data_IF_366169971507
#
_entry.id   IF_366169971507
#
_cell.length_a   1.000
_cell.length_b   1.000
_cell.length_c   1.000
_cell.angle_alpha   90.00
_cell.angle_beta   90.00
_cell.angle_gamma   90.00
#
_symmetry.space_group_name_H-M   'P 1'
#
loop_
_entity.id
_entity.type
_entity.pdbx_description
1 polymer ?
#
# COMPACT_ATOMS: atom_id res chain seq x y z
N UNK A 1 -45.77 1.61 -45.49
CA UNK A 1 -45.95 1.26 -44.49
C UNK A 1 -44.97 1.72 -43.47
N UNK A 2 -45.42 2.61 -42.59
CA UNK A 2 -45.36 3.00 -41.19
C UNK A 2 -44.28 2.70 -40.67
N UNK A 3 -43.49 3.94 -41.11
CA UNK A 3 -42.55 4.43 -39.71
C UNK A 3 -43.07 4.75 -38.42
N UNK A 4 -43.93 5.42 -38.23
CA UNK A 4 -44.98 5.36 -37.50
C UNK A 4 -44.79 4.28 -36.15
N UNK A 5 -45.17 3.03 -36.39
CA UNK A 5 -44.86 2.30 -35.47
C UNK A 5 -43.70 1.50 -34.54
N UNK A 6 -42.42 1.89 -35.44
CA UNK A 6 -41.02 1.91 -35.24
C UNK A 6 -41.08 3.06 -33.50
N UNK A 7 -41.25 4.12 -33.63
CA UNK A 7 -40.58 5.40 -32.99
C UNK A 7 -41.66 5.32 -31.48
N UNK A 8 -42.98 4.93 -31.58
CA UNK A 8 -43.68 4.43 -30.51
C UNK A 8 -43.19 3.41 -29.36
N UNK A 9 -42.63 2.47 -30.21
CA UNK A 9 -42.63 1.22 -29.37
C UNK A 9 -40.81 1.58 -28.90
N UNK A 10 -39.95 2.29 -29.84
CA UNK A 10 -38.35 2.96 -29.30
C UNK A 10 -39.03 3.68 -27.82
N UNK A 11 -39.99 4.65 -28.12
CA UNK A 11 -40.18 5.73 -27.34
C UNK A 11 -41.03 4.96 -26.07
N UNK A 12 -42.03 4.35 -25.84
CA UNK A 12 -42.21 2.75 -24.78
C UNK A 12 -41.11 1.88 -24.02
N UNK A 13 -40.04 1.93 -24.99
CA UNK A 13 -39.03 1.11 -24.44
C UNK A 13 -38.02 2.18 -23.64
N UNK A 14 -37.54 3.17 -23.49
CA UNK A 14 -37.13 4.24 -22.90
C UNK A 14 -37.79 4.78 -22.00
N UNK A 15 -39.23 4.53 -21.96
CA UNK A 15 -40.29 5.16 -20.46
C UNK A 15 -39.78 3.98 -19.68
N UNK A 16 -39.78 2.89 -20.48
CA UNK A 16 -39.70 1.45 -19.41
C UNK A 16 -38.06 1.24 -18.73
N UNK A 17 -37.26 1.93 -19.54
CA UNK A 17 -35.69 2.02 -19.10
C UNK A 17 -35.99 3.01 -17.83
N UNK A 18 -36.33 3.95 -18.02
CA UNK A 18 -35.99 5.55 -16.87
C UNK A 18 -36.82 4.81 -15.74
N UNK A 19 -38.09 4.22 -16.06
CA UNK A 19 -38.82 4.01 -14.66
C UNK A 19 -38.16 2.84 -13.91
N UNK A 20 -37.45 1.88 -14.85
CA UNK A 20 -36.94 1.00 -13.87
C UNK A 20 -35.55 1.07 -13.36
N UNK A 21 -35.03 2.38 -13.61
CA UNK A 21 -33.68 2.88 -13.39
C UNK A 21 -34.25 3.57 -12.09
N UNK A 22 -35.80 4.25 -12.27
CA UNK A 22 -35.43 4.74 -10.75
C UNK A 22 -35.94 3.77 -9.80
N UNK A 23 -36.64 2.79 -9.91
CA UNK A 23 -37.19 1.70 -9.08
C UNK A 23 -35.92 1.21 -8.60
N UNK A 24 -34.73 0.85 -9.20
CA UNK A 24 -33.62 0.83 -9.31
C UNK A 24 -32.80 1.90 -7.51
N UNK A 25 -33.25 3.26 -8.33
CA UNK A 25 -32.61 4.32 -7.04
C UNK A 25 -33.14 4.28 -5.98
N UNK A 26 -34.52 3.92 -5.47
CA UNK A 26 -35.37 3.79 -5.07
C UNK A 26 -34.91 2.19 -3.70
N UNK A 27 -34.44 1.26 -4.47
CA UNK A 27 -34.49 0.00 -3.66
C UNK A 27 -33.08 0.16 -3.29
N UNK A 28 -32.02 -0.07 -3.90
CA UNK A 28 -30.65 0.39 -3.93
C UNK A 28 -30.49 1.14 -2.34
N UNK A 29 -29.85 0.76 -1.60
CA UNK A 29 -29.42 1.95 -0.64
C UNK A 29 -28.50 2.43 -0.77
N UNK A 30 -28.60 3.95 -1.02
CA UNK A 30 -27.76 4.80 -1.48
C UNK A 30 -26.18 4.37 -1.10
N UNK A 31 -25.26 4.10 -2.00
CA UNK A 31 -24.15 2.98 -1.87
C UNK A 31 -23.39 3.78 -0.55
N UNK A 32 -23.22 3.71 0.39
CA UNK A 32 -22.56 3.97 1.49
C UNK A 32 -21.36 4.80 1.09
N UNK A 33 -21.50 6.20 0.90
CA UNK A 33 -20.39 6.64 0.14
C UNK A 33 -19.06 5.98 0.69
N UNK A 34 -18.05 5.31 0.44
CA UNK A 34 -17.27 4.82 0.87
C UNK A 34 -16.43 6.01 1.93
N UNK A 35 -16.38 5.43 2.99
CA UNK A 35 -15.98 6.70 3.96
C UNK A 35 -14.58 7.26 3.46
N UNK A 36 -14.24 7.86 2.71
CA UNK A 36 -13.19 8.04 2.24
C UNK A 36 -12.01 8.71 3.69
N UNK A 37 -11.63 7.37 3.61
CA UNK A 37 -10.69 7.15 5.00
C UNK A 37 -9.58 8.07 4.89
N UNK A 38 -9.57 9.49 5.43
CA UNK A 38 -8.83 10.42 5.42
C UNK A 38 -6.88 10.54 5.50
N UNK A 39 -6.36 10.92 5.43
CA UNK A 39 -5.14 10.27 5.38
C UNK A 39 -4.71 10.01 6.86
N UNK A 40 -5.46 10.55 8.04
CA UNK A 40 -5.08 10.19 9.71
C UNK A 40 -5.47 8.36 9.61
N UNK A 41 -6.34 8.04 8.73
CA UNK A 41 -6.81 6.42 8.36
C UNK A 41 -5.14 5.62 8.50
N UNK A 42 -4.37 6.27 7.14
CA UNK A 42 -3.90 5.46 6.97
C UNK A 42 -2.42 5.67 8.09
N UNK A 43 -2.57 6.48 8.76
CA UNK A 43 -1.15 6.65 9.86
C UNK A 43 -1.76 6.06 10.62
N UNK A 44 -2.64 5.85 11.33
CA UNK A 44 -3.88 4.57 12.57
C UNK A 44 -3.17 3.50 11.92
N UNK A 45 -3.93 3.03 10.73
CA UNK A 45 -3.58 1.41 10.30
C UNK A 45 -1.87 1.33 10.19
N UNK A 46 -1.20 1.86 9.70
CA UNK A 46 0.26 1.51 9.37
C UNK A 46 0.76 1.65 10.93
N UNK A 47 0.74 2.90 12.04
CA UNK A 47 0.78 2.52 13.52
C UNK A 47 0.32 1.05 14.00
N UNK A 48 -1.17 0.49 14.08
CA UNK A 48 -1.75 -0.75 14.25
C UNK A 48 -0.87 -1.81 13.71
N UNK A 49 -0.66 -1.81 12.87
CA UNK A 49 0.63 -2.87 12.36
C UNK A 49 1.88 -2.71 12.21
N UNK A 50 2.34 -1.59 13.26
CA UNK A 50 3.28 -1.25 13.34
C UNK A 50 3.87 -1.71 15.18
N UNK A 51 2.52 -1.73 16.01
CA UNK A 51 2.74 -2.54 17.31
C UNK A 51 2.55 -3.27 17.46
N UNK A 52 1.71 -4.08 16.37
CA UNK A 52 1.28 -5.63 16.04
C UNK A 52 2.80 -6.24 15.86
N UNK A 53 3.58 -5.84 14.94
CA UNK A 53 4.75 -6.35 15.16
C UNK A 53 5.58 -5.94 15.98
N UNK A 54 5.74 -5.58 16.69
CA UNK A 54 6.59 -5.28 17.80
C UNK A 54 6.53 -5.84 19.42
N UNK A 55 5.12 -6.30 19.12
CA UNK A 55 4.53 -7.63 19.82
C UNK A 55 4.83 -8.75 19.47
N UNK A 56 4.67 -8.83 18.21
CA UNK A 56 5.14 -10.21 17.79
C UNK A 56 6.85 -10.85 17.74
N UNK A 57 7.40 -9.32 17.54
CA UNK A 57 9.02 -9.57 17.86
C UNK A 57 9.42 -10.04 19.90
N UNK A 58 8.55 -9.46 20.37
CA UNK A 58 8.42 -10.03 21.81
C UNK A 58 8.42 -11.76 21.54
N UNK A 59 7.20 -11.49 21.34
CA UNK A 59 6.44 -13.06 20.99
C UNK A 59 8.20 -14.21 20.42
N UNK A 60 8.83 -13.54 20.10
CA UNK A 60 9.70 -14.48 19.11
C UNK A 60 9.20 -14.79 17.22
N UNK A 61 8.15 -14.41 17.32
CA UNK A 61 7.76 -14.37 15.59
C UNK A 61 8.29 -14.16 15.05
N UNK A 62 9.12 -13.83 14.65
CA UNK A 62 10.22 -12.60 13.71
C UNK A 62 9.44 -12.46 12.22
N UNK A 63 9.01 -13.89 11.76
CA UNK A 63 8.66 -14.30 10.57
C UNK A 63 7.03 -13.78 10.41
N UNK A 64 6.10 -13.65 11.05
CA UNK A 64 4.77 -12.77 10.97
C UNK A 64 4.93 -11.35 11.37
N UNK A 65 6.06 -10.76 12.53
CA UNK A 65 6.21 -9.53 12.77
C UNK A 65 7.04 -8.92 11.28
N UNK A 66 7.52 -9.61 10.78
CA UNK A 66 7.93 -8.93 9.25
C UNK A 66 6.89 -8.97 8.00
N UNK A 67 6.02 -9.46 8.15
CA UNK A 67 4.88 -9.46 7.64
C UNK A 67 3.98 -8.10 7.90
N UNK A 68 3.84 -8.16 9.32
CA UNK A 68 2.97 -6.81 9.44
C UNK A 68 3.84 -5.44 9.73
N UNK A 69 5.41 -5.63 9.67
CA UNK A 69 5.65 -4.30 9.40
C UNK A 69 6.18 -3.61 8.28
N UNK A 70 6.67 -4.94 7.01
CA UNK A 70 5.87 -4.96 5.67
C UNK A 70 4.40 -3.96 4.91
N UNK A 71 3.44 -4.39 6.21
CA UNK A 71 2.12 -3.74 5.72
C UNK A 71 2.40 -2.43 6.44
N UNK A 72 3.00 -1.67 7.87
CA UNK A 72 3.27 -0.77 8.48
C UNK A 72 3.96 0.17 7.40
N UNK A 73 5.56 -0.21 6.75
CA UNK A 73 5.88 0.00 5.74
C UNK A 73 5.18 0.86 4.47
N UNK A 74 4.55 -0.45 4.43
CA UNK A 74 3.42 -0.07 2.82
C UNK A 74 2.38 1.39 2.83
N UNK A 75 2.46 1.63 4.40
CA UNK A 75 1.64 2.96 4.80
C UNK A 75 2.76 3.94 4.71
N UNK A 76 3.93 3.99 5.01
CA UNK A 76 4.80 5.18 5.36
C UNK A 76 5.02 5.10 6.43
N UNK A 77 5.09 3.77 6.96
CA UNK A 77 5.54 4.01 8.77
C UNK A 77 6.93 3.68 8.55
N UNK A 78 7.78 4.91 8.80
CA UNK A 78 9.22 5.03 8.60
C UNK A 78 9.84 4.29 9.40
N UNK A 79 9.94 3.83 10.95
CA UNK A 79 10.47 3.24 11.69
C UNK A 79 9.94 2.08 11.20
N UNK A 80 9.11 0.88 10.60
CA UNK A 80 8.86 0.20 9.89
C UNK A 80 9.85 -0.46 8.82
N UNK A 81 10.25 0.95 8.36
CA UNK A 81 11.40 0.24 6.94
C UNK A 81 12.61 0.16 7.69
N UNK A 82 12.98 0.90 8.70
CA UNK A 82 14.03 0.41 9.22
C UNK A 82 14.33 -0.42 10.19
N UNK A 83 12.88 -1.35 10.81
CA UNK A 83 13.24 -2.32 11.57
C UNK A 83 12.96 -3.49 10.13
N UNK A 84 12.69 -3.77 9.11
CA UNK A 84 12.41 -4.50 8.04
C UNK A 84 13.96 -4.46 7.53
N UNK A 85 14.64 -3.62 7.44
CA UNK A 85 15.60 -3.02 6.90
C UNK A 85 16.88 -3.78 7.70
N UNK A 86 17.28 -3.66 9.13
CA UNK A 86 18.11 -4.48 10.26
C UNK A 86 17.49 -6.23 10.25
N UNK A 87 16.01 -7.02 10.26
CA UNK A 87 15.75 -7.54 10.17
C UNK A 87 16.63 -8.88 9.00
N UNK A 88 16.37 -7.99 7.69
CA UNK A 88 17.26 -8.46 6.47
C UNK A 88 18.53 -8.60 6.70
N UNK A 89 19.35 -7.79 7.22
CA UNK A 89 20.58 -7.62 7.50
C UNK A 89 21.26 -8.64 8.53
N UNK A 90 20.24 -9.26 9.60
CA UNK A 90 20.31 -10.40 10.54
C UNK A 90 20.24 -11.64 10.12
N UNK A 91 19.20 -11.82 9.44
CA UNK A 91 18.89 -12.99 8.61
C UNK A 91 18.68 -14.27 9.01
N UNK A 92 18.18 -14.40 10.69
CA UNK A 92 17.95 -15.23 11.30
C UNK A 92 16.77 -15.82 11.37
N UNK A 93 15.58 -14.98 10.92
CA UNK A 93 14.08 -15.68 10.19
C UNK A 93 13.60 -15.34 8.92
N UNK A 94 14.29 -14.33 8.52
CA UNK A 94 14.34 -13.81 7.27
C UNK A 94 15.57 -14.12 6.47
N UNK A 95 15.54 -14.56 5.30
CA UNK A 95 16.53 -14.89 4.65
C UNK A 95 17.57 -13.36 4.38
N UNK A 96 19.16 -13.86 4.61
CA UNK A 96 19.75 -12.78 4.85
C UNK A 96 20.25 -12.16 3.19
N UNK A 97 19.68 -10.69 3.19
CA UNK A 97 19.98 -9.83 2.09
C UNK A 97 20.05 -8.66 2.31
N UNK A 98 21.74 -8.15 2.18
CA UNK A 98 22.03 -6.96 1.78
C UNK A 98 21.79 -5.72 1.41
N UNK A 99 21.10 -6.76 -0.25
CA UNK A 99 20.27 -5.98 -0.96
C UNK A 99 18.83 -5.61 -0.28
N UNK A 100 17.73 -6.06 -0.10
CA UNK A 100 16.50 -5.91 0.27
C UNK A 100 16.52 -4.79 1.48
N UNK A 101 17.83 -4.89 2.75
CA UNK A 101 18.06 -4.30 3.47
C UNK A 101 18.63 -3.00 2.99
N UNK A 102 19.43 -2.50 2.08
CA UNK A 102 19.54 -1.63 1.30
C UNK A 102 18.48 -0.93 1.20
N UNK A 103 17.57 -1.80 0.21
CA UNK A 103 16.38 -0.96 -0.39
C UNK A 103 15.20 -0.28 1.01
N UNK A 104 15.11 -0.91 1.23
CA UNK A 104 14.47 -0.43 2.75
C UNK A 104 14.53 0.28 3.92
N UNK A 105 16.24 0.34 3.98
CA UNK A 105 16.68 1.42 4.73
C UNK A 105 16.76 2.45 3.95
N UNK A 106 16.77 2.85 2.78
CA UNK A 106 17.17 3.87 1.10
C UNK A 106 15.43 4.50 1.60
N UNK A 107 14.50 3.84 1.81
CA UNK A 107 13.01 4.20 2.54
C UNK A 107 13.06 5.06 3.51
N UNK A 108 13.63 4.43 4.96
CA UNK A 108 13.87 5.03 5.63
C UNK A 108 14.09 6.63 5.80
N UNK A 109 15.20 6.11 5.31
CA UNK A 109 16.36 7.60 5.14
C UNK A 109 15.30 8.73 4.57
N UNK A 110 14.97 8.48 3.29
CA UNK A 110 13.90 9.55 2.68
C UNK A 110 12.72 9.63 3.45
N UNK A 111 12.29 8.84 4.12
CA UNK A 111 10.86 9.16 5.30
C UNK A 111 11.40 9.83 6.18
N UNK A 112 13.18 10.02 6.85
CA UNK A 112 13.48 11.00 7.63
C UNK A 112 14.01 9.92 8.98
N UNK A 113 13.84 8.81 8.69
CA UNK A 113 14.41 8.15 10.05
C UNK A 113 15.92 8.53 10.25
N UNK A 114 16.05 8.91 11.53
CA UNK A 114 17.31 9.03 12.59
C UNK A 114 17.64 7.28 12.64
N UNK A 115 19.07 6.66 12.42
CA UNK A 115 19.72 5.53 12.26
C UNK A 115 19.42 4.83 10.91
N UNK A 116 18.82 5.27 9.77
CA UNK A 116 18.64 4.58 8.53
C UNK A 116 20.05 4.47 7.98
N UNK A 117 20.19 5.65 7.68
CA UNK A 117 21.50 6.42 6.59
C UNK A 117 22.82 5.67 7.39
N UNK A 118 23.18 5.73 8.90
CA UNK A 118 24.27 4.67 9.53
C UNK A 118 24.28 3.60 8.88
N UNK A 119 23.52 2.70 8.90
CA UNK A 119 23.16 1.12 8.40
C UNK A 119 23.32 1.35 6.89
N UNK A 120 22.77 2.09 6.54
CA UNK A 120 23.18 2.57 4.78
C UNK A 120 24.16 2.39 4.54
N UNK A 121 25.00 3.25 5.12
CA UNK A 121 26.55 3.51 5.17
C UNK A 121 27.22 2.37 5.31
N UNK A 122 26.95 1.42 6.43
CA UNK A 122 27.51 -0.03 6.28
C UNK A 122 27.31 -0.99 5.32
N UNK A 123 26.10 -0.51 4.85
CA UNK A 123 26.04 -2.34 3.69
C UNK A 123 26.63 -1.75 2.61
N UNK A 124 26.53 -0.12 2.28
CA UNK A 124 27.06 0.23 1.09
C UNK A 124 28.44 -0.16 0.78
N UNK A 125 29.03 0.04 1.57
CA UNK A 125 30.34 -1.41 1.62
C UNK A 125 30.64 -2.33 1.42
N UNK A 126 29.30 -3.04 1.49
CA UNK A 126 29.47 -4.43 1.27
C UNK A 126 28.43 -4.84 -0.23
N UNK A 127 28.16 -3.74 -0.88
CA UNK A 127 27.73 -3.77 -2.05
C UNK A 127 28.05 -3.39 -3.21
N UNK A 128 28.79 -3.97 -3.99
CA UNK A 128 28.87 -3.13 -5.37
C UNK A 128 27.94 -2.04 -6.15
N UNK A 129 28.64 -1.32 -6.95
CA UNK A 129 28.17 -0.30 -7.30
C UNK A 129 26.72 -0.58 -8.28
N UNK A 130 26.79 -1.73 -8.58
CA UNK A 130 25.75 -2.40 -9.56
C UNK A 130 24.65 -2.43 -8.56
N UNK A 131 24.69 -3.47 -7.84
CA UNK A 131 23.65 -4.20 -6.62
C UNK A 131 22.84 -2.89 -5.99
N UNK A 132 24.13 -1.52 -5.72
CA UNK A 132 23.20 -0.41 -4.66
C UNK A 132 22.49 0.27 -5.94
N UNK A 133 22.85 0.08 -7.03
CA UNK A 133 22.03 0.98 -7.87
C UNK A 133 20.60 0.07 -8.26
N UNK A 134 20.37 -1.18 -8.65
CA UNK A 134 19.57 -1.40 -8.38
C UNK A 134 18.32 -1.86 -7.13
N UNK A 135 19.19 -1.95 -6.06
CA UNK A 135 18.42 -1.55 -4.76
C UNK A 135 17.88 -0.41 -4.20
N UNK A 136 18.32 0.57 -4.82
CA UNK A 136 18.00 2.16 -4.23
C UNK A 136 16.49 2.39 -6.02
N UNK A 137 16.65 1.56 -7.33
CA UNK A 137 15.80 1.50 -7.79
C UNK A 137 14.76 0.74 -7.54
N UNK A 138 14.87 -0.79 -6.67
CA UNK A 138 13.21 -1.27 -5.70
C UNK A 138 13.30 -0.44 -4.75
N UNK A 139 13.77 0.04 -4.48
CA UNK A 139 13.27 1.38 -3.06
C UNK A 139 12.20 2.50 -3.52
N UNK A 140 12.81 2.90 -5.01
CA UNK A 140 11.78 3.70 -6.13
C UNK A 140 10.66 3.02 -6.31
N UNK A 141 10.62 1.60 -6.87
CA UNK A 141 9.45 1.52 -7.39
C UNK A 141 8.65 0.89 -6.23
N UNK A 142 9.26 0.76 -4.82
CA UNK A 142 8.79 0.40 -3.69
C UNK A 142 8.03 1.70 -3.08
N UNK A 143 8.46 2.97 -3.87
CA UNK A 143 8.28 4.08 -2.88
C UNK A 143 6.56 4.80 -3.81
N UNK A 144 6.40 4.15 -5.02
CA UNK A 144 5.69 4.47 -5.97
C UNK A 144 4.14 3.94 -5.21
N UNK A 145 4.33 2.64 -5.36
CA UNK A 145 3.62 1.37 -5.08
C UNK A 145 2.87 2.27 -3.08
N UNK A 146 3.67 2.67 -2.64
CA UNK A 146 3.59 3.38 -1.54
C UNK A 146 2.69 4.78 -1.69
N UNK A 147 2.79 5.32 -2.73
CA UNK A 147 2.34 6.69 -3.22
C UNK A 147 0.53 6.52 -3.88
N UNK A 148 1.16 5.26 -4.97
CA UNK A 148 -0.19 4.93 -5.24
C UNK A 148 -1.59 4.62 -4.57
N UNK A 149 -0.95 3.14 -3.34
CA UNK A 149 -1.74 3.01 -2.51
C UNK A 149 -2.34 3.70 -1.43
N UNK A 150 -1.93 4.68 -1.46
CA UNK A 150 -2.29 6.04 -0.72
C UNK A 150 -3.40 6.43 -1.68
N UNK A 151 -3.44 6.79 -3.06
CA UNK A 151 -4.25 7.29 -4.03
C UNK A 151 -5.56 6.23 -4.15
N UNK A 152 -5.01 5.36 -4.42
CA UNK A 152 -6.27 4.10 -5.83
C UNK A 152 -7.40 4.04 -4.81
N UNK A 153 -7.49 4.36 -3.44
CA UNK A 153 -8.63 4.14 -2.76
C UNK A 153 -9.29 4.97 -2.95
N UNK A 154 -8.83 6.16 -3.71
CA UNK A 154 -10.00 7.65 -3.88
C UNK A 154 -10.62 7.35 -5.03
N UNK A 155 -10.75 6.41 -5.45
CA UNK A 155 -11.45 6.05 -6.80
C UNK A 155 -11.88 4.88 -6.88
N UNK A 156 -13.11 4.47 -6.99
CA UNK A 156 -14.25 3.41 -6.81
C UNK A 156 -15.37 3.49 -5.91
#
# INVERSE_FOLDING_TARGET
MSQANVNEWQNALLQQVDQLIELAKTRLPAKNKPTVRGPEYWQRFAKHHYVRAADLMKEGQAFEAAKHFRRAALFGHSKAMLYLGQMFMQGRDLPHSTFHACCWLTLAENAGEEGASELLQSLIHQLTAKQLNSARRLAAERFEQLCDASFDTHGL
#
